data_IF_518259514216
#
_entry.id   IF_518259514216
#
_cell.length_a   1.000
_cell.length_b   1.000
_cell.length_c   1.000
_cell.angle_alpha   90.00
_cell.angle_beta   90.00
_cell.angle_gamma   90.00
#
_symmetry.space_group_name_H-M   'P 1'
#
loop_
_entity.id
_entity.type
_entity.pdbx_description
1 polymer ?
#
# COMPACT_ATOMS: atom_id res chain seq x y z
N UNK A 1 20.84 5.08 0.00
CA UNK A 1 20.18 3.96 0.30
C UNK A 1 19.02 4.16 0.74
N UNK A 2 18.23 5.37 0.44
CA UNK A 2 16.76 5.50 0.85
C UNK A 2 15.68 5.18 -0.33
N UNK A 3 15.93 4.77 -2.31
CA UNK A 3 14.94 4.27 -2.95
C UNK A 3 14.68 2.89 -2.29
N UNK A 4 15.51 2.45 -1.58
CA UNK A 4 14.71 0.39 -1.70
C UNK A 4 13.69 0.76 -0.43
N UNK A 5 13.24 1.84 0.81
CA UNK A 5 12.25 1.40 1.27
C UNK A 5 10.66 1.55 1.30
N UNK A 6 11.15 2.78 0.26
CA UNK A 6 9.86 3.15 -0.72
C UNK A 6 9.10 1.98 -1.56
N UNK A 7 10.15 1.38 -2.20
CA UNK A 7 10.16 0.26 -3.22
C UNK A 7 9.39 -0.77 -2.73
N UNK A 8 10.03 -1.52 -1.46
CA UNK A 8 9.72 -2.55 -0.66
C UNK A 8 8.13 -2.26 -0.56
N UNK A 9 7.91 -1.16 0.57
CA UNK A 9 7.01 -0.61 0.96
C UNK A 9 5.80 -1.41 -0.05
N UNK A 10 5.69 -0.36 -1.51
CA UNK A 10 5.42 -0.70 -2.79
C UNK A 10 5.20 -2.15 -3.04
N UNK A 11 6.21 -2.80 -3.24
CA UNK A 11 6.05 -4.20 -3.68
C UNK A 11 5.24 -5.20 -2.41
N UNK A 12 5.37 -4.71 -0.82
CA UNK A 12 4.90 -5.55 0.16
C UNK A 12 2.76 -5.19 -0.43
N UNK A 13 3.39 -3.54 -0.26
CA UNK A 13 1.38 -3.56 -0.01
C UNK A 13 0.62 -4.21 -1.85
N UNK A 14 1.68 -4.50 -2.84
CA UNK A 14 0.86 -4.90 -4.20
C UNK A 14 1.11 -6.58 -3.43
N UNK A 15 1.90 -7.37 -2.92
CA UNK A 15 1.71 -8.82 -2.62
C UNK A 15 -0.03 -8.86 -1.52
N UNK A 16 -0.01 -8.16 -0.35
CA UNK A 16 -1.27 -8.46 0.04
C UNK A 16 -2.57 -8.00 -0.39
N UNK A 17 -2.71 -6.87 -1.45
CA UNK A 17 -3.12 -6.44 -2.70
C UNK A 17 -3.86 -7.41 -3.70
N UNK A 18 -3.22 -8.47 -3.89
CA UNK A 18 -2.74 -9.53 -4.71
C UNK A 18 -3.56 -10.79 -4.02
N UNK A 19 -3.17 -11.04 -2.65
CA UNK A 19 -3.66 -12.09 -1.67
C UNK A 19 -5.62 -11.68 -1.49
N UNK A 20 -5.57 -10.96 -1.59
CA UNK A 20 -7.04 -10.64 -1.63
C UNK A 20 -7.73 -10.47 -2.74
N UNK A 21 -7.14 -10.61 -3.92
CA UNK A 21 -7.39 -10.37 -5.80
C UNK A 21 -8.14 -9.05 -5.99
N UNK A 22 -7.81 -7.94 -5.20
CA UNK A 22 -7.59 -6.63 -5.74
C UNK A 22 -7.04 -6.16 -6.64
N UNK A 23 -7.86 -5.27 -7.51
CA UNK A 23 -7.36 -4.41 -8.61
C UNK A 23 -6.58 -3.11 -7.40
N UNK A 24 -5.84 -2.04 -8.20
CA UNK A 24 -5.17 -0.96 -7.67
C UNK A 24 -6.53 -0.01 -7.40
N UNK A 25 -7.89 0.18 -8.55
CA UNK A 25 -8.56 0.55 -7.93
C UNK A 25 -9.63 0.22 -7.12
N UNK A 26 -9.55 -0.86 -6.98
CA UNK A 26 -10.80 -1.65 -6.18
C UNK A 26 -10.22 -1.33 -4.62
N UNK A 27 -8.51 -1.59 -4.39
CA UNK A 27 -7.73 -1.28 -2.96
C UNK A 27 -8.01 0.36 -2.78
N UNK A 28 -8.04 1.27 -3.78
CA UNK A 28 -8.23 2.56 -3.07
C UNK A 28 -9.79 2.71 -2.81
N UNK A 29 -10.89 2.30 -3.86
CA UNK A 29 -11.89 2.36 -3.44
C UNK A 29 -12.60 1.94 -2.08
N UNK A 30 -11.91 0.79 -1.40
CA UNK A 30 -11.87 0.30 -0.01
C UNK A 30 -11.14 0.60 0.95
N UNK A 31 -10.87 1.37 0.75
CA UNK A 31 -9.81 2.57 1.67
C UNK A 31 -10.26 3.84 1.48
N UNK A 32 -11.52 4.56 0.90
CA UNK A 32 -11.73 5.84 0.19
C UNK A 32 -10.70 6.79 -0.16
N UNK A 33 -9.98 6.39 -1.10
CA UNK A 33 -9.23 6.85 -1.85
C UNK A 33 -9.31 7.31 -3.31
N UNK A 34 -8.80 8.07 -3.64
CA UNK A 34 -8.65 8.34 -5.50
C UNK A 34 -8.09 7.44 -6.11
N UNK A 35 -9.13 6.74 -7.35
CA UNK A 35 -8.36 5.25 -7.98
C UNK A 35 -6.93 5.03 -7.97
N UNK A 36 -6.06 5.99 -8.32
CA UNK A 36 -5.19 6.05 -8.88
C UNK A 36 -3.90 5.98 -7.55
N UNK A 37 -4.50 6.30 -6.25
CA UNK A 37 -3.74 6.55 -4.88
C UNK A 37 -2.56 5.09 -4.79
N UNK A 38 -3.53 4.23 -5.03
CA UNK A 38 -2.42 2.37 -4.68
C UNK A 38 -1.60 2.31 -5.67
N UNK A 39 -1.69 2.66 -6.97
CA UNK A 39 -1.15 2.49 -8.19
C UNK A 39 0.01 3.42 -8.33
N UNK A 40 -0.12 4.87 -7.21
CA UNK A 40 0.94 5.88 -7.10
C UNK A 40 1.90 5.20 -5.82
N UNK A 41 1.35 4.86 -5.19
CA UNK A 41 2.12 4.14 -3.52
C UNK A 41 3.18 3.04 -4.01
N UNK A 42 3.00 1.97 -5.19
CA UNK A 42 2.98 0.80 -5.39
C UNK A 42 4.44 1.02 -6.09
N UNK A 43 4.15 2.22 -7.03
CA UNK A 43 5.32 2.63 -7.89
C UNK A 43 6.03 3.21 -7.09
N UNK A 44 6.28 3.78 -6.19
CA UNK A 44 6.91 4.78 -5.33
C UNK A 44 6.89 5.68 -5.85
N UNK A 45 6.01 6.63 -6.34
CA UNK A 45 5.54 7.95 -6.88
C UNK A 45 4.66 9.04 -6.14
N UNK A 46 4.74 8.37 -4.81
CA UNK A 46 3.95 9.33 -4.10
C UNK A 46 4.30 9.03 -2.10
N UNK A 47 3.90 10.06 -1.78
CA UNK A 47 4.85 10.11 -0.34
C UNK A 47 3.44 10.05 0.60
N UNK A 48 3.31 8.64 0.82
CA UNK A 48 2.50 8.55 1.48
C UNK A 48 2.04 8.51 3.30
N UNK A 49 0.81 9.28 3.92
CA UNK A 49 0.84 9.44 5.46
C UNK A 49 1.13 8.24 6.19
N UNK A 50 1.81 8.38 7.88
CA UNK A 50 1.40 7.37 8.77
C UNK A 50 0.01 6.78 8.68
N UNK A 51 -1.01 7.77 8.51
CA UNK A 51 -2.35 7.20 9.01
C UNK A 51 -3.00 6.43 7.95
N UNK A 52 -2.06 6.65 6.57
CA UNK A 52 -2.76 5.72 5.62
C UNK A 52 -1.80 4.75 5.67
N UNK A 53 -0.55 4.54 6.49
CA UNK A 53 0.10 3.60 6.13
C UNK A 53 -0.60 2.60 7.31
N UNK A 54 -0.93 3.26 8.55
CA UNK A 54 -1.71 2.53 9.39
C UNK A 54 -3.39 1.79 8.96
N UNK A 55 -3.95 2.66 8.21
CA UNK A 55 -5.28 2.24 7.90
C UNK A 55 -5.16 1.13 6.76
N UNK A 56 -4.01 0.88 5.51
CA UNK A 56 -3.74 -0.18 5.32
C UNK A 56 -3.69 -1.31 5.89
N UNK A 57 -2.65 -1.30 6.93
CA UNK A 57 -2.13 -2.84 7.75
C UNK A 57 -3.66 -3.02 8.48
N UNK A 58 -4.33 -2.41 8.70
CA UNK A 58 -5.98 -2.68 9.65
C UNK A 58 -6.49 -2.94 8.65
N UNK A 59 -6.68 -2.82 7.12
CA UNK A 59 -7.55 -3.04 6.48
C UNK A 59 -7.37 -4.57 6.28
N UNK A 60 -5.96 -4.63 5.77
CA UNK A 60 -5.08 -5.69 5.66
C UNK A 60 -5.51 -7.16 6.57
N UNK A 61 -5.59 -6.51 8.04
CA UNK A 61 -5.35 -7.28 9.92
C UNK A 61 -3.99 -7.95 9.54
N UNK A 62 -3.02 -7.05 9.59
CA UNK A 62 -1.54 -7.15 9.32
C UNK A 62 -0.56 -6.10 10.15
N UNK A 63 0.40 -6.80 11.51
CA UNK A 63 1.00 -5.66 11.79
C UNK A 63 1.80 -4.42 10.94
N UNK A 64 1.53 -3.70 10.69
CA UNK A 64 2.37 -2.26 10.21
C UNK A 64 4.18 -2.93 9.08
N UNK A 65 4.78 -3.31 10.63
CA UNK A 65 5.91 -3.68 10.34
C UNK A 65 6.27 -4.58 8.83
N UNK A 66 5.24 -5.03 8.66
CA UNK A 66 4.79 -6.29 7.67
C UNK A 66 5.07 -5.48 5.64
N UNK A 67 4.07 -4.55 6.07
CA UNK A 67 4.62 -3.00 5.06
C UNK A 67 5.82 -3.02 4.35
N UNK A 68 7.01 -3.65 5.51
CA UNK A 68 7.85 -2.67 5.30
C UNK A 68 9.38 -3.76 5.11
N UNK A 69 8.71 -5.54 5.45
CA UNK A 69 9.57 -6.82 5.42
C UNK A 69 10.62 -6.43 3.90
#
# INVERSE_FOLDING_TARGET
>A
MNKNVKKRFGKNLQKYRRQRRLSQEELSLELDLDGSYIGKVENAKLNITLDKIIAIADYFEIDVVELFK
#
